data_IF_977699219369
#
_entry.id   IF_977699219369
#
_cell.length_a   1.000
_cell.length_b   1.000
_cell.length_c   1.000
_cell.angle_alpha   90.00
_cell.angle_beta   90.00
_cell.angle_gamma   90.00
#
_symmetry.space_group_name_H-M   'P 1'
#
loop_
_entity.id
_entity.type
_entity.pdbx_description
1 polymer ?
2 water ?
#
# COMPACT_ATOMS: atom_id res chain seq x y z
N UNK A 2 9.63 -44.30 18.49
CA UNK A 2 9.95 -43.50 19.66
C UNK A 2 11.29 -42.78 19.50
N UNK A 3 11.23 -41.53 19.04
CA UNK A 3 12.42 -40.70 18.91
C UNK A 3 12.50 -39.73 20.08
N UNK A 4 13.57 -38.93 20.12
CA UNK A 4 13.77 -38.00 21.22
C UNK A 4 13.14 -36.62 21.00
N UNK A 5 13.07 -35.84 22.07
CA UNK A 5 12.40 -34.55 22.06
C UNK A 5 13.38 -33.39 22.11
N UNK A 6 12.97 -32.24 21.56
CA UNK A 6 13.79 -31.03 21.56
C UNK A 6 13.29 -30.02 22.60
N UNK A 7 14.16 -29.09 22.98
CA UNK A 7 13.82 -28.07 23.95
C UNK A 7 14.14 -26.67 23.40
N UNK A 8 13.23 -25.73 23.60
CA UNK A 8 13.40 -24.38 23.06
C UNK A 8 13.40 -23.31 24.14
N UNK A 9 13.98 -22.15 23.82
CA UNK A 9 13.91 -21.00 24.70
C UNK A 9 12.58 -20.29 24.46
N UNK A 10 12.29 -19.28 25.28
CA UNK A 10 11.05 -18.54 25.11
C UNK A 10 11.12 -17.64 23.87
N UNK A 11 10.01 -17.55 23.16
CA UNK A 11 9.92 -16.74 21.96
C UNK A 11 10.20 -15.28 22.28
N UNK A 12 10.98 -14.63 21.42
CA UNK A 12 11.39 -13.25 21.63
C UNK A 12 11.51 -12.50 20.31
N UNK A 13 10.84 -11.36 20.18
CA UNK A 13 11.00 -10.51 19.01
C UNK A 13 12.11 -9.48 19.24
N UNK A 14 13.15 -9.58 18.43
CA UNK A 14 14.30 -8.68 18.55
C UNK A 14 13.89 -7.22 18.44
N UNK A 15 14.34 -6.42 19.40
CA UNK A 15 14.09 -4.98 19.36
C UNK A 15 14.91 -4.31 18.26
N UNK A 16 15.97 -4.99 17.84
CA UNK A 16 16.80 -4.52 16.75
C UNK A 16 16.13 -4.84 15.42
N UNK A 17 15.83 -3.82 14.64
CA UNK A 17 15.12 -3.99 13.37
C UNK A 17 16.06 -3.87 12.17
N UNK A 18 15.79 -4.66 11.14
CA UNK A 18 16.59 -4.63 9.92
C UNK A 18 15.93 -3.77 8.84
N UNK A 19 16.42 -2.55 8.69
CA UNK A 19 15.90 -1.65 7.65
C UNK A 19 16.41 -2.05 6.28
N UNK A 20 15.49 -2.38 5.38
CA UNK A 20 15.82 -2.88 4.06
C UNK A 20 16.61 -1.88 3.21
N UNK A 21 16.32 -0.60 3.39
CA UNK A 21 16.87 0.45 2.55
C UNK A 21 18.35 0.74 2.71
N UNK A 22 18.86 0.62 3.93
CA UNK A 22 20.25 0.94 4.20
C UNK A 22 21.00 -0.13 4.97
N UNK A 23 20.38 -1.30 5.10
CA UNK A 23 20.99 -2.42 5.81
C UNK A 23 21.43 -2.04 7.23
N UNK A 24 20.60 -1.27 7.91
CA UNK A 24 20.85 -0.88 9.29
C UNK A 24 20.11 -1.77 10.27
N UNK A 25 20.82 -2.24 11.28
CA UNK A 25 20.20 -3.03 12.35
C UNK A 25 20.09 -2.20 13.62
N UNK A 26 18.94 -1.55 13.77
CA UNK A 26 18.66 -0.75 14.95
C UNK A 26 17.17 -0.58 15.13
N UNK A 27 16.77 0.19 16.12
CA UNK A 27 15.36 0.43 16.40
C UNK A 27 14.66 1.12 15.24
N UNK A 28 13.36 0.89 15.11
CA UNK A 28 12.56 1.52 14.06
C UNK A 28 12.71 3.04 14.12
N UNK A 29 12.94 3.67 12.96
CA UNK A 29 13.09 5.12 12.89
C UNK A 29 11.84 5.84 13.40
N UNK A 30 12.04 6.95 14.11
CA UNK A 30 10.93 7.76 14.60
C UNK A 30 10.16 8.38 13.43
N UNK A 31 10.89 8.87 12.44
CA UNK A 31 10.27 9.43 11.24
C UNK A 31 10.09 8.35 10.18
N UNK A 32 8.95 8.38 9.49
CA UNK A 32 8.61 7.31 8.57
C UNK A 32 8.60 7.72 7.11
N UNK A 33 8.99 6.78 6.25
CA UNK A 33 8.71 6.85 4.84
C UNK A 33 7.56 5.90 4.57
N UNK A 34 6.45 6.42 4.05
CA UNK A 34 5.31 5.55 3.76
C UNK A 34 5.74 4.43 2.84
N UNK A 35 5.40 3.20 3.22
CA UNK A 35 5.73 2.01 2.43
C UNK A 35 7.19 1.62 2.60
N UNK A 36 7.85 2.21 3.60
CA UNK A 36 9.17 1.77 4.00
C UNK A 36 9.05 0.38 4.59
N UNK A 37 10.13 -0.39 4.55
CA UNK A 37 10.07 -1.78 4.97
C UNK A 37 11.21 -2.19 5.90
N UNK A 38 10.94 -3.17 6.75
CA UNK A 38 11.93 -3.67 7.70
C UNK A 38 11.63 -5.09 8.17
N UNK A 39 12.69 -5.82 8.51
CA UNK A 39 12.55 -7.22 8.92
C UNK A 39 12.61 -7.38 10.44
N UNK A 40 11.49 -7.79 11.03
CA UNK A 40 11.46 -8.13 12.45
C UNK A 40 12.13 -9.49 12.67
N UNK A 41 13.04 -9.55 13.64
CA UNK A 41 13.78 -10.77 13.90
C UNK A 41 13.24 -11.51 15.13
N UNK A 42 12.65 -12.67 14.91
CA UNK A 42 12.14 -13.50 16.00
C UNK A 42 13.19 -14.52 16.44
N UNK A 43 13.13 -14.91 17.71
CA UNK A 43 14.05 -15.91 18.25
C UNK A 43 13.33 -16.81 19.24
N UNK A 44 13.96 -17.92 19.59
CA UNK A 44 13.35 -18.89 20.49
C UNK A 44 12.28 -19.70 19.78
N UNK A 45 11.63 -20.59 20.53
CA UNK A 45 10.62 -21.46 19.96
C UNK A 45 11.21 -22.52 19.06
N UNK A 46 10.44 -23.01 18.11
CA UNK A 46 10.91 -24.05 17.21
C UNK A 46 11.37 -23.48 15.86
N UNK A 47 11.73 -22.22 15.85
CA UNK A 47 12.32 -21.60 14.67
C UNK A 47 11.36 -21.23 13.56
N UNK A 48 10.15 -21.79 13.59
CA UNK A 48 9.15 -21.49 12.58
C UNK A 48 8.12 -20.50 13.12
N UNK A 49 7.96 -19.38 12.43
CA UNK A 49 7.11 -18.31 12.92
C UNK A 49 6.03 -17.90 11.91
N UNK A 50 5.00 -17.23 12.42
CA UNK A 50 3.95 -16.67 11.59
C UNK A 50 3.57 -15.30 12.15
N UNK A 51 3.38 -14.33 11.27
CA UNK A 51 3.20 -12.95 11.71
C UNK A 51 1.79 -12.43 11.48
N UNK A 52 1.39 -11.46 12.31
CA UNK A 52 0.04 -10.92 12.27
C UNK A 52 0.02 -9.45 12.64
N UNK A 53 -0.80 -8.67 11.93
CA UNK A 53 -0.95 -7.25 12.22
C UNK A 53 -2.33 -6.96 12.81
N UNK A 54 -2.37 -6.23 13.91
CA UNK A 54 -3.63 -5.92 14.56
C UNK A 54 -4.31 -4.73 13.91
N UNK A 55 -3.67 -4.18 12.88
CA UNK A 55 -4.24 -3.05 12.14
C UNK A 55 -3.48 -2.80 10.84
N UNK A 56 -4.03 -3.30 9.73
CA UNK A 56 -3.39 -3.16 8.43
C UNK A 56 -3.36 -1.71 7.96
N UNK A 57 -4.34 -0.93 8.41
CA UNK A 57 -4.41 0.49 8.07
C UNK A 57 -3.10 1.20 8.42
N UNK A 58 -2.44 0.72 9.47
CA UNK A 58 -1.20 1.32 9.92
C UNK A 58 0.02 0.60 9.36
N UNK A 59 -0.01 -0.73 9.39
CA UNK A 59 1.12 -1.52 8.90
C UNK A 59 0.72 -2.94 8.53
N UNK A 60 1.50 -3.53 7.62
CA UNK A 60 1.26 -4.89 7.15
C UNK A 60 2.54 -5.72 7.30
N UNK A 61 2.39 -7.03 7.49
CA UNK A 61 3.55 -7.91 7.66
C UNK A 61 3.36 -9.24 6.93
N UNK A 62 4.41 -9.71 6.26
CA UNK A 62 4.33 -10.94 5.50
C UNK A 62 4.82 -12.15 6.29
N UNK A 63 5.09 -13.25 5.59
CA UNK A 63 5.47 -14.50 6.24
C UNK A 63 6.95 -14.54 6.62
N UNK A 64 7.73 -13.61 6.09
CA UNK A 64 9.18 -13.58 6.34
C UNK A 64 9.52 -12.64 7.49
N UNK A 65 8.53 -11.88 7.95
CA UNK A 65 8.75 -10.92 9.00
C UNK A 65 8.97 -9.51 8.48
N UNK A 66 8.97 -9.37 7.15
CA UNK A 66 9.10 -8.07 6.53
C UNK A 66 7.82 -7.26 6.77
N UNK A 67 7.97 -6.09 7.37
CA UNK A 67 6.85 -5.23 7.69
C UNK A 67 6.81 -4.01 6.77
N UNK A 68 5.63 -3.72 6.22
CA UNK A 68 5.45 -2.55 5.38
C UNK A 68 4.56 -1.52 6.06
N UNK A 69 5.07 -0.31 6.22
CA UNK A 69 4.30 0.77 6.81
C UNK A 69 3.27 1.31 5.81
N UNK A 70 2.05 1.50 6.28
CA UNK A 70 0.96 1.91 5.39
C UNK A 70 0.28 3.21 5.84
N UNK A 71 0.32 3.47 7.14
CA UNK A 71 -0.36 4.63 7.68
C UNK A 71 0.21 5.14 8.99
N UNK A 72 0.06 6.45 9.21
CA UNK A 72 0.55 7.09 10.43
C UNK A 72 -0.25 6.60 11.63
N UNK A 73 0.43 5.97 12.58
CA UNK A 73 -0.22 5.49 13.79
C UNK A 73 0.55 4.39 14.50
N UNK A 74 0.05 3.96 15.65
CA UNK A 74 0.67 2.90 16.42
C UNK A 74 -0.08 1.59 16.23
N UNK A 75 0.67 0.50 16.05
CA UNK A 75 0.06 -0.81 15.84
C UNK A 75 0.88 -1.92 16.47
N UNK A 76 0.22 -3.02 16.81
CA UNK A 76 0.88 -4.17 17.41
C UNK A 76 1.10 -5.29 16.40
N UNK A 77 2.31 -5.83 16.37
CA UNK A 77 2.64 -6.95 15.51
C UNK A 77 2.94 -8.19 16.35
N UNK A 78 2.32 -9.31 16.00
CA UNK A 78 2.50 -10.54 16.77
C UNK A 78 3.20 -11.63 15.97
N UNK A 79 4.16 -12.29 16.63
CA UNK A 79 4.84 -13.42 16.03
C UNK A 79 4.48 -14.70 16.79
N UNK A 80 4.06 -15.72 16.05
CA UNK A 80 3.67 -16.99 16.65
C UNK A 80 4.56 -18.13 16.18
N UNK A 81 5.34 -18.68 17.11
CA UNK A 81 6.21 -19.81 16.81
C UNK A 81 5.39 -21.08 16.63
N UNK A 82 6.01 -22.11 16.07
CA UNK A 82 5.33 -23.36 15.81
C UNK A 82 4.88 -24.07 17.07
N UNK A 83 5.58 -23.80 18.17
CA UNK A 83 5.28 -24.46 19.44
C UNK A 83 4.26 -23.69 20.26
N UNK A 84 3.39 -22.95 19.58
CA UNK A 84 2.27 -22.26 20.22
C UNK A 84 2.67 -21.13 21.17
N UNK A 85 3.76 -20.43 20.85
CA UNK A 85 4.13 -19.23 21.59
C UNK A 85 3.77 -17.99 20.79
N UNK A 86 3.31 -16.95 21.48
CA UNK A 86 2.96 -15.70 20.82
C UNK A 86 3.55 -14.51 21.58
N UNK A 87 4.23 -13.64 20.83
CA UNK A 87 4.88 -12.47 21.41
C UNK A 87 4.50 -11.21 20.63
N UNK A 88 4.32 -10.10 21.35
CA UNK A 88 3.93 -8.84 20.75
C UNK A 88 5.10 -7.87 20.57
N UNK A 89 5.11 -7.18 19.43
CA UNK A 89 6.05 -6.09 19.19
C UNK A 89 5.27 -4.86 18.74
N UNK A 90 5.36 -3.78 19.52
CA UNK A 90 4.54 -2.60 19.25
C UNK A 90 5.24 -1.55 18.39
N UNK A 91 4.48 -0.98 17.45
CA UNK A 91 4.98 0.08 16.59
C UNK A 91 4.50 1.44 17.10
N UNK A 92 5.43 2.24 17.60
CA UNK A 92 5.09 3.59 18.04
C UNK A 92 4.85 4.50 16.84
N UNK A 93 3.78 5.28 16.89
CA UNK A 93 3.46 6.21 15.81
C UNK A 93 4.60 7.21 15.63
N UNK A 94 4.87 7.60 14.39
CA UNK A 94 5.98 8.51 14.07
C UNK A 94 5.65 9.96 14.41
N UNK A 95 6.67 10.79 14.54
CA UNK A 95 6.47 12.23 14.66
C UNK A 95 5.83 12.74 13.38
N UNK A 96 6.31 12.22 12.25
CA UNK A 96 5.69 12.50 10.96
C UNK A 96 5.99 11.39 9.95
N UNK A 97 5.15 11.28 8.93
CA UNK A 97 5.35 10.31 7.87
C UNK A 97 5.24 10.99 6.51
N UNK A 98 6.11 10.59 5.58
CA UNK A 98 6.14 11.18 4.25
C UNK A 98 5.34 10.37 3.24
N UNK A 99 4.45 11.06 2.52
CA UNK A 99 3.65 10.42 1.48
C UNK A 99 4.06 10.95 0.11
N UNK A 100 4.00 10.09 -0.89
CA UNK A 100 4.33 10.50 -2.25
C UNK A 100 3.11 10.40 -3.15
N UNK A 101 2.54 11.55 -3.50
CA UNK A 101 1.42 11.61 -4.43
C UNK A 101 1.92 11.78 -5.85
N UNK A 102 1.03 12.19 -6.75
CA UNK A 102 1.39 12.33 -8.16
C UNK A 102 2.22 13.59 -8.41
N UNK A 103 2.77 13.69 -9.62
CA UNK A 103 3.58 14.85 -10.01
C UNK A 103 2.68 16.04 -10.30
N UNK A 104 3.16 17.23 -9.94
CA UNK A 104 2.39 18.45 -10.13
C UNK A 104 3.28 19.69 -10.00
N UNK A 105 2.74 20.84 -10.35
CA UNK A 105 3.46 22.10 -10.16
C UNK A 105 3.35 22.51 -8.70
N UNK A 106 4.21 23.41 -8.26
CA UNK A 106 4.25 23.79 -6.85
C UNK A 106 2.88 24.14 -6.29
N UNK A 107 2.20 25.08 -6.95
CA UNK A 107 0.89 25.54 -6.49
C UNK A 107 -0.09 24.38 -6.30
N UNK A 108 -0.12 23.47 -7.28
CA UNK A 108 -1.01 22.32 -7.22
C UNK A 108 -0.59 21.35 -6.14
N UNK A 109 0.72 21.13 -6.00
CA UNK A 109 1.25 20.25 -4.97
C UNK A 109 0.83 20.75 -3.60
N UNK A 110 0.77 22.07 -3.45
CA UNK A 110 0.38 22.69 -2.20
C UNK A 110 -1.05 22.28 -1.83
N UNK A 111 -1.98 22.43 -2.76
CA UNK A 111 -3.37 22.09 -2.51
C UNK A 111 -3.55 20.58 -2.32
N UNK A 112 -2.85 19.80 -3.15
CA UNK A 112 -2.88 18.36 -3.04
C UNK A 112 -2.50 17.91 -1.63
N UNK A 113 -1.40 18.46 -1.12
CA UNK A 113 -0.92 18.12 0.21
C UNK A 113 -1.56 19.01 1.27
N UNK A 114 -2.66 19.67 0.92
CA UNK A 114 -3.35 20.56 1.85
C UNK A 114 -2.36 21.41 2.63
N UNK A 115 -1.40 22.01 1.91
CA UNK A 115 -0.40 22.87 2.51
C UNK A 115 0.43 22.17 3.59
N UNK A 116 0.82 20.94 3.32
CA UNK A 116 1.67 20.18 4.24
C UNK A 116 2.96 19.71 3.57
N UNK A 117 3.45 20.51 2.63
CA UNK A 117 4.72 20.23 1.99
C UNK A 117 5.85 20.30 3.02
N UNK A 118 6.92 19.53 2.80
CA UNK A 118 8.04 19.52 3.74
C UNK A 118 8.54 20.95 4.00
N UNK A 119 8.72 21.29 5.28
CA UNK A 119 9.11 22.65 5.66
C UNK A 119 10.52 22.99 5.22
N UNK A 120 11.41 22.00 5.23
CA UNK A 120 12.79 22.20 4.82
C UNK A 120 13.35 20.96 4.13
N UNK A 121 14.57 21.07 3.63
CA UNK A 121 15.23 19.95 2.96
C UNK A 121 15.55 18.84 3.95
N UNK A 122 15.77 19.22 5.21
CA UNK A 122 16.09 18.28 6.27
C UNK A 122 14.93 17.33 6.52
N UNK A 123 13.70 17.84 6.43
CA UNK A 123 12.52 17.00 6.62
C UNK A 123 12.59 15.79 5.70
N UNK A 124 13.13 16.00 4.49
CA UNK A 124 13.22 14.95 3.50
C UNK A 124 14.54 14.17 3.57
N UNK A 125 15.64 14.90 3.75
CA UNK A 125 16.95 14.27 3.82
C UNK A 125 17.09 13.39 5.06
N UNK A 126 16.41 13.78 6.13
CA UNK A 126 16.41 12.99 7.36
C UNK A 126 15.79 11.63 7.13
N UNK A 127 14.82 11.57 6.22
CA UNK A 127 14.17 10.31 5.90
C UNK A 127 15.10 9.40 5.11
N UNK A 128 15.93 9.99 4.26
CA UNK A 128 16.91 9.22 3.52
C UNK A 128 17.93 8.61 4.48
N UNK A 129 18.34 9.38 5.48
CA UNK A 129 19.30 8.91 6.47
C UNK A 129 18.72 7.75 7.27
N UNK A 130 17.40 7.78 7.47
CA UNK A 130 16.74 6.79 8.31
C UNK A 130 16.32 5.54 7.52
N UNK A 131 16.10 5.71 6.22
CA UNK A 131 15.58 4.62 5.41
C UNK A 131 16.43 4.30 4.19
N UNK A 132 17.03 5.32 3.58
CA UNK A 132 17.80 5.14 2.37
C UNK A 132 16.97 5.38 1.13
N UNK A 133 17.56 5.13 -0.04
CA UNK A 133 16.89 5.37 -1.32
C UNK A 133 15.47 4.80 -1.34
N UNK A 134 14.51 5.63 -1.72
CA UNK A 134 13.10 5.25 -1.72
C UNK A 134 12.84 4.03 -2.60
N UNK A 135 13.56 3.93 -3.71
CA UNK A 135 13.33 2.86 -4.68
C UNK A 135 13.84 1.49 -4.23
N UNK A 136 14.55 1.45 -3.11
CA UNK A 136 14.99 0.18 -2.55
C UNK A 136 13.83 -0.53 -1.87
N UNK A 137 12.66 0.10 -1.90
CA UNK A 137 11.46 -0.47 -1.32
C UNK A 137 10.45 -0.84 -2.39
N UNK A 138 9.72 -1.93 -2.14
CA UNK A 138 8.81 -2.51 -3.13
C UNK A 138 7.92 -1.48 -3.82
N UNK A 139 7.35 -0.58 -3.03
CA UNK A 139 6.37 0.37 -3.53
C UNK A 139 6.95 1.39 -4.50
N UNK A 140 8.28 1.51 -4.50
CA UNK A 140 8.95 2.53 -5.32
C UNK A 140 10.00 1.94 -6.27
N UNK A 141 10.10 0.62 -6.32
CA UNK A 141 11.16 -0.04 -7.08
C UNK A 141 11.32 0.44 -8.52
N UNK A 142 10.21 0.75 -9.19
CA UNK A 142 10.24 1.10 -10.61
C UNK A 142 10.94 2.42 -10.89
N UNK A 143 10.78 3.39 -9.98
CA UNK A 143 11.30 4.73 -10.19
C UNK A 143 12.80 4.82 -9.99
N UNK A 144 13.45 5.67 -10.78
CA UNK A 144 14.88 5.93 -10.65
C UNK A 144 15.13 7.25 -9.93
N UNK A 145 14.14 8.13 -9.98
CA UNK A 145 14.25 9.45 -9.38
C UNK A 145 12.92 9.88 -8.77
N UNK A 146 12.99 10.48 -7.58
CA UNK A 146 11.81 11.05 -6.95
C UNK A 146 12.10 12.45 -6.44
N UNK A 147 11.97 13.43 -7.33
CA UNK A 147 12.17 14.83 -6.96
C UNK A 147 10.95 15.33 -6.20
N UNK A 148 11.20 15.94 -5.04
CA UNK A 148 10.11 16.40 -4.18
C UNK A 148 10.17 17.92 -3.95
N UNK A 149 9.00 18.55 -3.94
CA UNK A 149 8.92 19.98 -3.66
C UNK A 149 9.27 20.26 -2.20
N UNK A 150 9.98 21.37 -1.97
CA UNK A 150 10.16 21.88 -0.62
C UNK A 150 9.31 23.14 -0.50
N UNK A 151 8.74 23.37 0.67
CA UNK A 151 7.92 24.56 0.89
C UNK A 151 8.74 25.82 0.61
N UNK A 152 8.30 26.61 -0.36
CA UNK A 152 9.05 27.77 -0.82
C UNK A 152 9.12 28.88 0.24
N UNK A 153 10.31 29.47 0.38
CA UNK A 153 10.50 30.57 1.31
C UNK A 153 9.74 31.80 0.85
N UNK A 154 9.81 32.86 1.66
CA UNK A 154 9.15 34.11 1.33
C UNK A 154 9.71 34.73 0.06
N UNK A 155 11.04 34.74 -0.05
CA UNK A 155 11.71 35.28 -1.22
C UNK A 155 11.44 34.40 -2.44
N UNK A 156 11.41 33.09 -2.23
CA UNK A 156 11.14 32.13 -3.30
C UNK A 156 9.75 32.34 -3.88
N UNK A 157 8.78 32.65 -3.02
CA UNK A 157 7.41 32.86 -3.45
C UNK A 157 7.30 34.11 -4.34
N UNK A 158 8.20 35.05 -4.14
CA UNK A 158 8.20 36.30 -4.90
C UNK A 158 8.71 36.09 -6.32
N UNK A 159 9.67 35.19 -6.48
CA UNK A 159 10.30 34.97 -7.78
C UNK A 159 9.66 33.82 -8.55
N UNK A 160 8.76 33.10 -7.90
CA UNK A 160 8.06 31.99 -8.55
C UNK A 160 8.92 30.76 -8.70
N UNK A 161 9.73 30.48 -7.68
CA UNK A 161 10.56 29.28 -7.67
C UNK A 161 10.48 28.58 -6.33
N UNK A 162 11.13 27.43 -6.23
CA UNK A 162 11.17 26.67 -5.00
C UNK A 162 12.17 25.54 -5.14
N UNK A 163 13.00 25.36 -4.13
CA UNK A 163 14.02 24.31 -4.15
C UNK A 163 13.39 22.92 -4.04
N UNK A 164 14.16 21.90 -4.42
CA UNK A 164 13.68 20.52 -4.39
C UNK A 164 14.73 19.57 -3.84
N UNK A 165 14.28 18.39 -3.43
CA UNK A 165 15.17 17.35 -2.93
C UNK A 165 14.72 15.98 -3.45
N UNK A 166 15.67 15.18 -3.91
CA UNK A 166 15.35 13.87 -4.47
C UNK A 166 15.49 12.75 -3.44
N UNK A 167 14.40 12.01 -3.21
CA UNK A 167 14.36 10.98 -2.18
C UNK A 167 15.15 9.73 -2.53
N UNK A 168 15.71 9.70 -3.74
CA UNK A 168 16.55 8.58 -4.16
C UNK A 168 18.00 9.01 -4.35
N UNK A 169 18.19 10.17 -4.96
CA UNK A 169 19.52 10.62 -5.35
C UNK A 169 20.13 11.64 -4.37
N UNK A 170 19.34 12.09 -3.41
CA UNK A 170 19.79 13.10 -2.44
C UNK A 170 20.09 14.43 -3.11
N UNK A 171 19.77 14.52 -4.40
CA UNK A 171 20.10 15.70 -5.20
C UNK A 171 19.27 16.91 -4.81
N UNK A 172 19.92 17.95 -4.27
CA UNK A 172 19.26 19.22 -3.94
C UNK A 172 19.28 20.15 -5.13
N UNK A 173 18.23 20.94 -5.32
CA UNK A 173 18.14 21.82 -6.46
C UNK A 173 17.32 23.07 -6.15
N UNK A 174 17.98 24.23 -6.07
CA UNK A 174 17.32 25.52 -5.83
C UNK A 174 16.85 26.17 -7.13
N UNK A 175 16.05 27.23 -7.00
CA UNK A 175 15.64 28.03 -8.14
C UNK A 175 14.85 27.28 -9.21
N UNK A 176 14.13 26.24 -8.79
CA UNK A 176 13.27 25.50 -9.71
C UNK A 176 11.95 26.21 -9.89
N UNK A 177 11.64 26.59 -11.13
CA UNK A 177 10.38 27.26 -11.42
C UNK A 177 9.19 26.43 -10.96
N UNK A 178 8.20 27.10 -10.36
CA UNK A 178 7.05 26.41 -9.80
C UNK A 178 6.36 25.49 -10.82
N UNK A 179 6.29 25.95 -12.07
CA UNK A 179 5.64 25.19 -13.11
C UNK A 179 6.61 24.25 -13.84
N UNK A 180 7.37 23.49 -13.08
CA UNK A 180 8.29 22.50 -13.63
C UNK A 180 7.67 21.11 -13.54
N UNK A 181 7.73 20.36 -14.64
CA UNK A 181 7.22 18.98 -14.66
C UNK A 181 8.17 18.01 -13.98
N UNK A 182 7.75 16.77 -13.82
CA UNK A 182 8.59 15.72 -13.24
C UNK A 182 8.92 15.94 -11.76
N UNK A 183 8.05 16.65 -11.05
CA UNK A 183 8.25 16.88 -9.62
C UNK A 183 7.07 16.34 -8.82
N UNK A 184 7.36 15.45 -7.86
CA UNK A 184 6.32 14.81 -7.07
C UNK A 184 5.82 15.68 -5.93
N UNK A 185 4.53 15.60 -5.66
CA UNK A 185 3.93 16.29 -4.51
C UNK A 185 4.05 15.39 -3.29
N UNK A 186 5.04 15.68 -2.44
CA UNK A 186 5.25 14.88 -1.24
C UNK A 186 4.61 15.54 -0.01
N UNK A 187 3.60 14.88 0.54
CA UNK A 187 2.90 15.39 1.70
C UNK A 187 3.56 14.91 2.99
N UNK A 188 3.83 15.85 3.88
CA UNK A 188 4.39 15.52 5.18
C UNK A 188 3.29 15.54 6.21
N UNK A 189 2.88 14.35 6.66
CA UNK A 189 1.77 14.24 7.60
C UNK A 189 2.19 13.53 8.88
N UNK B 7 14.61 -23.58 -30.39
CA UNK B 7 13.54 -24.58 -30.36
C UNK B 7 12.34 -24.04 -29.59
N UNK B 8 12.29 -22.71 -29.44
CA UNK B 8 11.27 -22.08 -28.63
C UNK B 8 10.22 -21.34 -29.44
N UNK B 9 8.99 -21.33 -28.94
CA UNK B 9 7.90 -20.61 -29.57
C UNK B 9 7.95 -19.13 -29.20
N UNK B 10 7.07 -18.34 -29.82
CA UNK B 10 7.00 -16.91 -29.54
C UNK B 10 6.42 -16.67 -28.15
N UNK B 11 6.92 -15.64 -27.49
CA UNK B 11 6.49 -15.30 -26.13
C UNK B 11 5.17 -14.53 -26.14
N UNK B 12 4.36 -14.73 -25.10
CA UNK B 12 3.11 -14.00 -24.96
C UNK B 12 2.57 -14.03 -23.53
N UNK B 13 1.65 -13.13 -23.23
CA UNK B 13 0.97 -13.10 -21.95
C UNK B 13 -0.52 -13.34 -22.15
N UNK B 14 -1.00 -14.47 -21.63
CA UNK B 14 -2.42 -14.82 -21.76
C UNK B 14 -3.30 -13.66 -21.29
N UNK B 15 -4.33 -13.36 -22.06
CA UNK B 15 -5.20 -12.23 -21.74
C UNK B 15 -6.15 -12.53 -20.58
N UNK B 16 -6.44 -13.81 -20.38
CA UNK B 16 -7.23 -14.25 -19.23
C UNK B 16 -6.31 -14.32 -18.02
N UNK B 17 -6.74 -13.74 -16.91
CA UNK B 17 -5.92 -13.70 -15.70
C UNK B 17 -6.55 -14.57 -14.62
N UNK B 18 -5.71 -14.99 -13.67
CA UNK B 18 -6.18 -15.81 -12.56
C UNK B 18 -6.38 -14.98 -11.31
N UNK B 19 -7.61 -14.52 -11.09
CA UNK B 19 -7.94 -13.79 -9.88
C UNK B 19 -7.67 -14.68 -8.66
N UNK B 20 -7.15 -14.08 -7.59
CA UNK B 20 -6.78 -14.84 -6.40
C UNK B 20 -7.95 -15.02 -5.43
N UNK B 21 -8.64 -13.93 -5.11
CA UNK B 21 -9.77 -13.96 -4.20
C UNK B 21 -10.70 -15.11 -4.50
N UNK B 22 -11.31 -15.07 -5.68
CA UNK B 22 -12.02 -16.22 -6.22
C UNK B 22 -11.10 -16.85 -7.25
N UNK B 23 -11.48 -18.01 -7.78
CA UNK B 23 -10.67 -18.65 -8.81
C UNK B 23 -11.24 -18.46 -10.21
N UNK B 24 -11.94 -17.34 -10.41
CA UNK B 24 -12.46 -16.99 -11.73
C UNK B 24 -11.29 -16.64 -12.64
N UNK B 25 -11.35 -17.14 -13.88
CA UNK B 25 -10.25 -16.93 -14.81
C UNK B 25 -10.74 -16.26 -16.10
N UNK B 26 -10.87 -14.94 -16.05
CA UNK B 26 -11.26 -14.16 -17.21
C UNK B 26 -10.34 -12.96 -17.35
N UNK B 27 -10.75 -11.97 -18.14
CA UNK B 27 -9.94 -10.77 -18.31
C UNK B 27 -10.05 -9.87 -17.07
N UNK B 28 -9.03 -9.05 -16.85
CA UNK B 28 -8.97 -8.18 -15.68
C UNK B 28 -10.20 -7.28 -15.59
N UNK B 29 -10.90 -7.33 -14.44
CA UNK B 29 -12.11 -6.55 -14.17
C UNK B 29 -11.88 -5.05 -14.28
N UNK B 30 -12.87 -4.33 -14.83
CA UNK B 30 -12.78 -2.88 -14.96
C UNK B 30 -13.13 -2.15 -13.67
N UNK B 31 -13.38 -2.92 -12.62
CA UNK B 31 -13.56 -2.35 -11.30
C UNK B 31 -12.55 -3.00 -10.36
N UNK B 32 -11.87 -2.18 -9.56
CA UNK B 32 -10.73 -2.65 -8.78
C UNK B 32 -10.92 -2.62 -7.27
N UNK B 33 -10.45 -3.67 -6.61
CA UNK B 33 -10.25 -3.67 -5.18
C UNK B 33 -8.78 -3.41 -4.94
N UNK B 34 -8.45 -2.30 -4.28
CA UNK B 34 -7.05 -1.97 -4.04
C UNK B 34 -6.34 -3.15 -3.38
N UNK B 35 -5.09 -3.35 -3.77
CA UNK B 35 -4.31 -4.49 -3.28
C UNK B 35 -4.92 -5.81 -3.74
N UNK B 36 -5.69 -5.75 -4.82
CA UNK B 36 -6.22 -6.95 -5.44
C UNK B 36 -5.12 -7.68 -6.19
N UNK B 37 -5.14 -9.00 -6.15
CA UNK B 37 -4.07 -9.79 -6.75
C UNK B 37 -4.59 -10.71 -7.85
N UNK B 38 -3.74 -10.93 -8.85
CA UNK B 38 -4.07 -11.82 -9.96
C UNK B 38 -2.80 -12.33 -10.64
N UNK B 39 -2.85 -13.57 -11.12
CA UNK B 39 -1.69 -14.20 -11.74
C UNK B 39 -1.69 -14.04 -13.25
N UNK B 40 -0.61 -13.49 -13.79
CA UNK B 40 -0.42 -13.44 -15.24
C UNK B 40 0.28 -14.71 -15.72
N UNK B 41 -0.18 -15.24 -16.84
CA UNK B 41 0.36 -16.49 -17.38
C UNK B 41 1.21 -16.22 -18.61
N UNK B 42 2.49 -16.55 -18.54
CA UNK B 42 3.39 -16.38 -19.66
C UNK B 42 3.51 -17.68 -20.46
N UNK B 43 3.62 -17.54 -21.78
CA UNK B 43 3.79 -18.68 -22.66
C UNK B 43 4.84 -18.37 -23.71
N UNK B 44 5.58 -19.39 -24.14
CA UNK B 44 6.61 -19.20 -25.14
C UNK B 44 7.99 -19.17 -24.51
N UNK B 45 9.00 -18.99 -25.36
CA UNK B 45 10.38 -18.97 -24.88
C UNK B 45 10.76 -20.31 -24.26
N UNK B 46 11.58 -20.25 -23.22
CA UNK B 46 12.04 -21.47 -22.55
C UNK B 46 11.28 -21.77 -21.26
N UNK B 47 10.03 -21.32 -21.19
CA UNK B 47 9.19 -21.59 -20.03
C UNK B 47 9.66 -20.93 -18.75
N UNK B 48 10.82 -20.27 -18.81
CA UNK B 48 11.36 -19.56 -17.65
C UNK B 48 11.17 -18.06 -17.83
N UNK B 49 10.43 -17.44 -16.91
CA UNK B 49 10.04 -16.05 -17.07
C UNK B 49 10.42 -15.17 -15.89
N UNK B 50 10.78 -13.93 -16.18
CA UNK B 50 10.99 -12.91 -15.17
C UNK B 50 9.95 -11.81 -15.37
N UNK B 51 9.56 -11.14 -14.29
CA UNK B 51 8.51 -10.14 -14.37
C UNK B 51 8.94 -8.79 -13.82
N UNK B 52 8.43 -7.71 -14.41
CA UNK B 52 8.78 -6.36 -14.02
C UNK B 52 7.58 -5.42 -14.18
N UNK B 53 7.53 -4.38 -13.35
CA UNK B 53 6.45 -3.40 -13.43
C UNK B 53 7.02 -2.01 -13.74
N UNK B 54 6.39 -1.32 -14.69
CA UNK B 54 6.87 -0.02 -15.15
C UNK B 54 6.59 1.10 -14.14
N UNK B 55 5.59 0.88 -13.29
CA UNK B 55 5.23 1.86 -12.28
C UNK B 55 4.67 1.17 -11.05
N UNK B 56 5.54 0.90 -10.09
CA UNK B 56 5.16 0.17 -8.89
C UNK B 56 4.12 0.89 -8.04
N UNK B 57 3.92 2.18 -8.30
CA UNK B 57 2.93 2.96 -7.55
C UNK B 57 1.52 2.55 -7.97
N UNK B 58 1.41 2.00 -9.17
CA UNK B 58 0.13 1.55 -9.69
C UNK B 58 -0.03 0.05 -9.53
N UNK B 59 1.03 -0.69 -9.85
CA UNK B 59 0.99 -2.14 -9.77
C UNK B 59 2.35 -2.75 -9.45
N UNK B 60 2.34 -3.82 -8.67
CA UNK B 60 3.55 -4.56 -8.33
C UNK B 60 3.41 -6.00 -8.81
N UNK B 61 4.53 -6.65 -9.07
CA UNK B 61 4.52 -8.02 -9.56
C UNK B 61 5.68 -8.82 -8.97
N UNK B 62 5.43 -10.06 -8.60
CA UNK B 62 6.49 -10.92 -8.06
C UNK B 62 7.06 -11.85 -9.14
N UNK B 63 7.97 -12.72 -8.71
CA UNK B 63 8.68 -13.61 -9.63
C UNK B 63 7.79 -14.68 -10.25
N UNK B 64 6.62 -14.90 -9.67
CA UNK B 64 5.70 -15.93 -10.15
C UNK B 64 4.62 -15.37 -11.07
N UNK B 65 4.60 -14.05 -11.24
CA UNK B 65 3.63 -13.42 -12.11
C UNK B 65 2.41 -12.87 -11.38
N UNK B 66 2.39 -13.00 -10.07
CA UNK B 66 1.28 -12.48 -9.29
C UNK B 66 1.37 -10.96 -9.18
N UNK B 67 0.38 -10.27 -9.73
CA UNK B 67 0.36 -8.82 -9.74
C UNK B 67 -0.52 -8.26 -8.63
N UNK B 68 -0.10 -7.14 -8.06
CA UNK B 68 -0.86 -6.49 -6.99
C UNK B 68 -1.11 -5.02 -7.33
N UNK B 69 -2.38 -4.64 -7.31
CA UNK B 69 -2.77 -3.28 -7.66
C UNK B 69 -2.60 -2.33 -6.47
N UNK B 70 -1.84 -1.26 -6.68
CA UNK B 70 -1.57 -0.29 -5.63
C UNK B 70 -2.33 1.01 -5.79
N UNK B 71 -2.55 1.43 -7.04
CA UNK B 71 -3.23 2.69 -7.30
C UNK B 71 -3.98 2.71 -8.62
N UNK B 72 -5.01 3.55 -8.68
CA UNK B 72 -5.84 3.67 -9.87
C UNK B 72 -5.03 4.27 -11.03
N UNK B 73 -5.07 3.59 -12.18
CA UNK B 73 -4.37 4.07 -13.35
C UNK B 73 -3.93 2.94 -14.25
N UNK B 74 -3.28 3.29 -15.35
CA UNK B 74 -2.77 2.29 -16.29
C UNK B 74 -1.27 2.09 -16.12
N UNK B 75 -0.81 0.86 -16.32
CA UNK B 75 0.60 0.53 -16.18
C UNK B 75 0.95 -0.70 -17.01
N UNK B 76 2.23 -0.82 -17.36
CA UNK B 76 2.68 -1.92 -18.20
C UNK B 76 3.49 -2.95 -17.41
N UNK B 77 3.03 -4.19 -17.41
CA UNK B 77 3.77 -5.28 -16.83
C UNK B 77 4.53 -6.02 -17.93
N UNK B 78 5.81 -6.33 -17.68
CA UNK B 78 6.63 -6.99 -18.67
C UNK B 78 7.16 -8.35 -18.20
N UNK B 79 7.23 -9.29 -19.13
CA UNK B 79 7.76 -10.62 -18.85
C UNK B 79 8.89 -10.92 -19.82
N UNK B 80 10.05 -11.33 -19.29
CA UNK B 80 11.20 -11.65 -20.11
C UNK B 80 11.52 -13.14 -20.07
N UNK B 81 11.85 -13.70 -21.24
CA UNK B 81 12.20 -15.10 -21.35
C UNK B 81 13.69 -15.32 -21.13
N UNK B 82 14.06 -16.54 -20.75
CA UNK B 82 15.45 -16.90 -20.62
C UNK B 82 16.14 -16.82 -21.97
N UNK B 83 15.41 -17.20 -23.01
CA UNK B 83 15.92 -17.11 -24.38
C UNK B 83 15.89 -15.68 -24.89
N UNK B 84 15.69 -14.73 -23.97
CA UNK B 84 15.81 -13.30 -24.26
C UNK B 84 14.65 -12.74 -25.11
N UNK B 85 13.42 -12.99 -24.67
CA UNK B 85 12.25 -12.36 -25.28
C UNK B 85 11.54 -11.48 -24.26
N UNK B 86 10.87 -10.44 -24.73
CA UNK B 86 10.17 -9.54 -23.83
C UNK B 86 8.84 -9.06 -24.38
N UNK B 87 7.76 -9.47 -23.72
CA UNK B 87 6.40 -9.11 -24.11
C UNK B 87 5.75 -8.36 -22.96
N UNK B 88 4.85 -7.43 -23.27
CA UNK B 88 4.25 -6.58 -22.25
C UNK B 88 2.72 -6.68 -22.17
N UNK B 89 2.23 -6.84 -20.95
CA UNK B 89 0.78 -6.83 -20.69
C UNK B 89 0.38 -5.48 -20.13
N UNK B 90 -0.68 -4.90 -20.68
CA UNK B 90 -1.09 -3.55 -20.29
C UNK B 90 -2.30 -3.54 -19.35
N UNK B 91 -2.06 -3.17 -18.10
CA UNK B 91 -3.14 -2.95 -17.15
C UNK B 91 -3.79 -1.60 -17.44
N UNK B 92 -5.06 -1.62 -17.83
CA UNK B 92 -5.77 -0.38 -18.13
C UNK B 92 -6.54 0.11 -16.90
N UNK B 93 -6.56 1.43 -16.72
CA UNK B 93 -7.24 2.05 -15.58
C UNK B 93 -8.69 1.58 -15.47
N UNK B 94 -9.16 1.38 -14.22
CA UNK B 94 -10.52 0.91 -13.93
C UNK B 94 -11.51 2.06 -13.88
N UNK B 95 -12.79 1.76 -14.09
CA UNK B 95 -13.83 2.78 -13.95
C UNK B 95 -13.75 3.40 -12.57
N UNK B 96 -13.52 2.56 -11.56
CA UNK B 96 -13.28 3.04 -10.20
C UNK B 96 -12.53 2.01 -9.37
N UNK B 97 -11.81 2.49 -8.36
CA UNK B 97 -11.11 1.62 -7.42
C UNK B 97 -11.55 1.92 -6.00
N UNK B 98 -11.63 0.88 -5.17
CA UNK B 98 -12.03 1.07 -3.78
C UNK B 98 -10.82 0.87 -2.86
N UNK B 99 -10.78 1.69 -1.81
CA UNK B 99 -9.71 1.59 -0.82
C UNK B 99 -10.31 1.59 0.59
N UNK B 100 -9.81 0.70 1.44
CA UNK B 100 -10.26 0.64 2.82
C UNK B 100 -9.35 1.46 3.72
N UNK B 101 -9.95 2.28 4.58
CA UNK B 101 -9.19 3.17 5.46
C UNK B 101 -9.34 2.75 6.93
N UNK B 102 -9.35 3.73 7.82
CA UNK B 102 -9.42 3.47 9.25
C UNK B 102 -10.84 3.11 9.69
N UNK B 103 -10.93 2.41 10.83
CA UNK B 103 -12.24 2.17 11.45
C UNK B 103 -12.79 3.51 11.95
N UNK B 104 -13.51 4.23 11.08
CA UNK B 104 -14.04 5.55 11.46
C UNK B 104 -15.56 5.59 11.55
N UNK B 105 -16.08 6.67 12.15
CA UNK B 105 -17.52 6.91 12.19
C UNK B 105 -17.93 7.48 10.84
N UNK B 106 -19.24 7.56 10.60
CA UNK B 106 -19.72 7.97 9.29
C UNK B 106 -19.31 9.39 8.93
N UNK B 107 -19.54 10.33 9.85
CA UNK B 107 -19.25 11.74 9.61
C UNK B 107 -17.82 11.94 9.12
N UNK B 108 -16.86 11.40 9.86
CA UNK B 108 -15.45 11.53 9.49
C UNK B 108 -15.06 10.55 8.38
N UNK B 109 -15.87 9.51 8.19
CA UNK B 109 -15.67 8.59 7.07
C UNK B 109 -15.94 9.34 5.77
N UNK B 110 -16.92 10.22 5.82
CA UNK B 110 -17.25 11.08 4.69
C UNK B 110 -16.09 12.05 4.45
N UNK B 111 -15.54 12.56 5.54
CA UNK B 111 -14.41 13.49 5.48
C UNK B 111 -13.16 12.80 4.93
N UNK B 112 -12.85 11.64 5.50
CA UNK B 112 -11.68 10.87 5.08
C UNK B 112 -11.73 10.55 3.58
N UNK B 113 -12.91 10.22 3.08
CA UNK B 113 -13.07 9.86 1.68
C UNK B 113 -13.43 11.06 0.81
N UNK B 114 -13.17 12.26 1.33
CA UNK B 114 -13.46 13.50 0.61
C UNK B 114 -14.85 13.47 -0.03
N UNK B 115 -15.85 13.09 0.76
CA UNK B 115 -17.23 13.01 0.30
C UNK B 115 -17.40 12.08 -0.90
N UNK B 116 -16.67 10.97 -0.89
CA UNK B 116 -16.76 9.97 -1.94
C UNK B 116 -16.87 8.57 -1.35
N UNK B 117 -18.07 8.21 -0.92
CA UNK B 117 -18.31 6.89 -0.34
C UNK B 117 -19.20 6.07 -1.26
N UNK B 118 -19.19 4.74 -1.08
CA UNK B 118 -20.01 3.85 -1.90
C UNK B 118 -21.46 4.30 -1.96
N UNK B 119 -21.89 4.84 -3.10
CA UNK B 119 -23.24 5.35 -3.25
C UNK B 119 -24.29 4.31 -2.89
N UNK B 120 -24.49 3.34 -3.78
CA UNK B 120 -25.41 2.25 -3.50
C UNK B 120 -24.65 0.96 -3.21
N UNK B 121 -25.19 0.16 -2.29
CA UNK B 121 -24.56 -1.09 -1.86
C UNK B 121 -23.92 -1.89 -2.99
N UNK B 122 -24.55 -1.88 -4.16
CA UNK B 122 -24.05 -2.65 -5.30
C UNK B 122 -22.63 -2.25 -5.69
N UNK B 123 -22.28 -1.00 -5.46
CA UNK B 123 -20.94 -0.51 -5.74
C UNK B 123 -19.88 -1.44 -5.17
N UNK B 124 -20.14 -1.95 -3.96
CA UNK B 124 -19.21 -2.86 -3.30
C UNK B 124 -19.51 -4.31 -3.66
N UNK B 125 -20.78 -4.61 -3.90
CA UNK B 125 -21.20 -5.96 -4.26
C UNK B 125 -20.53 -6.42 -5.54
N UNK B 126 -20.50 -5.55 -6.55
CA UNK B 126 -19.87 -5.88 -7.82
C UNK B 126 -18.39 -6.16 -7.60
N UNK B 127 -17.78 -5.41 -6.70
CA UNK B 127 -16.38 -5.62 -6.36
C UNK B 127 -16.18 -7.00 -5.75
N UNK B 128 -17.09 -7.41 -4.88
CA UNK B 128 -16.99 -8.73 -4.27
C UNK B 128 -17.09 -9.82 -5.33
N UNK B 129 -18.03 -9.65 -6.27
CA UNK B 129 -18.20 -10.62 -7.34
C UNK B 129 -16.90 -10.76 -8.13
N UNK B 130 -16.32 -9.63 -8.51
CA UNK B 130 -15.14 -9.62 -9.36
C UNK B 130 -13.89 -10.17 -8.68
N UNK B 131 -13.76 -9.90 -7.38
CA UNK B 131 -12.52 -10.23 -6.68
C UNK B 131 -12.70 -11.29 -5.59
N UNK B 132 -13.91 -11.43 -5.08
CA UNK B 132 -14.16 -12.35 -3.99
C UNK B 132 -13.90 -11.69 -2.65
N UNK B 133 -13.85 -12.50 -1.59
CA UNK B 133 -13.63 -11.98 -0.24
C UNK B 133 -12.31 -11.20 -0.17
N UNK B 134 -12.33 -10.07 0.54
CA UNK B 134 -11.18 -9.19 0.60
C UNK B 134 -9.99 -9.83 1.33
N UNK B 135 -10.26 -10.51 2.43
CA UNK B 135 -9.19 -11.10 3.23
C UNK B 135 -8.51 -12.26 2.52
N UNK B 136 -8.93 -12.50 1.27
CA UNK B 136 -8.35 -13.55 0.44
C UNK B 136 -7.03 -13.05 -0.16
N UNK B 137 -6.76 -11.76 0.00
CA UNK B 137 -5.57 -11.15 -0.57
C UNK B 137 -4.55 -10.75 0.49
N UNK B 138 -3.30 -11.12 0.23
CA UNK B 138 -2.16 -10.85 1.11
C UNK B 138 -2.32 -9.62 2.02
N UNK B 139 -2.83 -8.53 1.46
CA UNK B 139 -2.96 -7.28 2.20
C UNK B 139 -3.96 -7.37 3.35
N UNK B 140 -5.11 -7.99 3.09
CA UNK B 140 -6.18 -8.08 4.07
C UNK B 140 -6.19 -9.42 4.79
N UNK B 141 -5.32 -10.33 4.35
CA UNK B 141 -5.32 -11.71 4.83
C UNK B 141 -5.56 -11.88 6.34
N UNK B 142 -5.04 -10.94 7.13
CA UNK B 142 -5.19 -11.03 8.58
C UNK B 142 -6.62 -10.79 9.04
N UNK B 143 -7.28 -9.80 8.41
CA UNK B 143 -8.60 -9.37 8.83
C UNK B 143 -9.67 -10.46 8.71
N UNK B 144 -10.81 -10.23 9.36
CA UNK B 144 -11.88 -11.21 9.39
C UNK B 144 -13.23 -10.62 9.02
N UNK B 145 -13.26 -9.30 8.85
CA UNK B 145 -14.50 -8.59 8.56
C UNK B 145 -14.23 -7.14 8.15
N UNK B 146 -14.87 -6.71 7.06
CA UNK B 146 -14.71 -5.34 6.58
C UNK B 146 -16.05 -4.66 6.40
N UNK B 147 -16.73 -4.40 7.51
CA UNK B 147 -18.02 -3.72 7.48
C UNK B 147 -17.83 -2.29 6.97
N UNK B 148 -18.41 -1.99 5.82
CA UNK B 148 -18.18 -0.70 5.16
C UNK B 148 -19.44 0.15 5.03
N UNK B 149 -19.28 1.45 5.25
CA UNK B 149 -20.39 2.40 5.15
C UNK B 149 -20.93 2.50 3.73
N UNK B 150 -22.13 3.09 3.61
CA UNK B 150 -22.73 3.39 2.31
C UNK B 150 -23.28 4.80 2.34
N UNK B 151 -23.33 5.45 1.18
CA UNK B 151 -23.88 6.79 1.07
C UNK B 151 -25.24 6.85 1.78
N UNK B 152 -25.44 7.92 2.56
CA UNK B 152 -26.68 8.08 3.31
C UNK B 152 -27.86 8.47 2.44
N UNK B 153 -29.00 7.86 2.71
CA UNK B 153 -30.25 8.30 2.12
C UNK B 153 -30.78 9.45 2.97
N UNK B 154 -31.51 10.37 2.35
CA UNK B 154 -32.01 11.54 3.07
C UNK B 154 -32.55 11.17 4.45
N UNK B 155 -33.47 10.22 4.50
CA UNK B 155 -34.08 9.78 5.74
C UNK B 155 -33.04 9.32 6.77
N UNK B 156 -32.04 8.58 6.30
CA UNK B 156 -30.97 8.10 7.15
C UNK B 156 -30.20 9.26 7.76
N UNK B 157 -29.88 10.26 6.93
CA UNK B 157 -29.15 11.44 7.39
C UNK B 157 -30.00 12.22 8.38
N UNK B 158 -31.31 12.14 8.22
CA UNK B 158 -32.24 12.84 9.09
C UNK B 158 -32.49 12.04 10.37
N UNK B 159 -31.88 10.85 10.43
CA UNK B 159 -32.10 9.95 11.56
C UNK B 159 -30.80 9.55 12.24
N UNK B 160 -29.67 10.00 11.70
CA UNK B 160 -28.38 9.68 12.26
C UNK B 160 -28.06 8.20 12.18
N UNK B 161 -28.43 7.58 11.07
CA UNK B 161 -28.13 6.17 10.83
C UNK B 161 -27.74 5.95 9.37
N UNK B 162 -27.47 4.71 9.01
CA UNK B 162 -27.06 4.38 7.65
C UNK B 162 -26.97 2.88 7.43
N UNK B 163 -26.74 2.48 6.18
CA UNK B 163 -26.61 1.07 5.83
C UNK B 163 -25.15 0.69 5.61
N UNK B 164 -24.80 -0.54 5.96
CA UNK B 164 -23.43 -1.02 5.79
C UNK B 164 -23.37 -2.29 4.95
N UNK B 165 -22.16 -2.64 4.52
CA UNK B 165 -21.94 -3.84 3.73
C UNK B 165 -20.55 -4.41 4.02
N UNK B 166 -20.49 -5.71 4.27
CA UNK B 166 -19.22 -6.36 4.56
C UNK B 166 -18.54 -6.89 3.31
N UNK B 167 -17.29 -6.50 3.11
CA UNK B 167 -16.56 -6.90 1.91
C UNK B 167 -15.90 -8.27 2.06
N UNK B 168 -16.36 -9.04 3.05
CA UNK B 168 -15.84 -10.38 3.27
C UNK B 168 -16.95 -11.42 3.38
N UNK B 169 -18.03 -11.06 4.06
CA UNK B 169 -19.14 -11.99 4.29
C UNK B 169 -20.40 -11.60 3.52
N UNK B 170 -20.37 -10.42 2.90
CA UNK B 170 -21.49 -9.94 2.10
C UNK B 170 -22.73 -9.61 2.93
N UNK B 171 -22.61 -9.73 4.25
CA UNK B 171 -23.74 -9.46 5.14
C UNK B 171 -24.16 -7.99 5.07
N UNK B 172 -25.37 -7.73 4.57
CA UNK B 172 -25.94 -6.37 4.55
C UNK B 172 -26.77 -6.12 5.81
N UNK B 173 -26.64 -4.93 6.40
CA UNK B 173 -27.41 -4.59 7.59
C UNK B 173 -27.59 -3.08 7.74
N UNK B 174 -28.84 -2.62 7.69
CA UNK B 174 -29.21 -1.20 7.77
C UNK B 174 -29.43 -0.76 9.21
N UNK B 175 -29.92 0.47 9.40
CA UNK B 175 -30.22 0.99 10.71
C UNK B 175 -29.02 1.21 11.60
N UNK B 176 -27.83 1.28 11.02
CA UNK B 176 -26.61 1.47 11.79
C UNK B 176 -26.34 2.94 12.04
N UNK B 177 -26.36 3.35 13.30
CA UNK B 177 -26.21 4.76 13.62
C UNK B 177 -24.90 5.32 13.08
N UNK B 178 -24.96 6.57 12.64
CA UNK B 178 -23.86 7.19 11.94
C UNK B 178 -22.53 7.10 12.68
N UNK B 179 -22.36 7.90 13.72
CA UNK B 179 -21.03 8.05 14.33
C UNK B 179 -20.64 6.94 15.31
N UNK B 180 -20.96 5.69 14.96
CA UNK B 180 -20.63 4.54 15.80
C UNK B 180 -21.17 3.23 15.20
N UNK B 181 -20.39 2.15 15.30
CA UNK B 181 -18.96 2.13 15.60
C UNK B 181 -18.26 0.99 14.83
N UNK B 182 -16.94 0.91 14.95
CA UNK B 182 -16.18 -0.25 14.49
C UNK B 182 -16.30 -0.62 13.00
N UNK B 183 -16.86 0.28 12.20
CA UNK B 183 -16.96 0.03 10.76
C UNK B 183 -15.95 0.89 9.99
N UNK B 184 -15.53 0.41 8.82
CA UNK B 184 -14.48 1.06 8.04
C UNK B 184 -14.98 2.13 7.08
N UNK B 185 -14.10 3.09 6.80
CA UNK B 185 -14.37 4.12 5.80
C UNK B 185 -13.77 3.68 4.47
N UNK B 186 -14.62 3.24 3.55
CA UNK B 186 -14.16 2.80 2.24
C UNK B 186 -14.35 3.90 1.19
N UNK B 187 -13.24 4.32 0.60
CA UNK B 187 -13.26 5.41 -0.37
C UNK B 187 -13.36 4.90 -1.79
N UNK B 188 -14.10 5.62 -2.63
CA UNK B 188 -14.30 5.24 -4.02
C UNK B 188 -13.90 6.35 -4.98
N UNK B 189 -13.01 6.03 -5.93
CA UNK B 189 -12.59 6.99 -6.93
C UNK B 189 -12.53 6.35 -8.31
#
# INVERSE_FOLDING_TARGET
MATEVTFFDELKIDNKVDIIGNNVRGELPNIWLQYGQFKLKASGGDGTYSWYSENTSIATVDASGKVTLNGKGSVVIKATSGDKQTVSYTIKAPSYMIKVDKQAYYADAMSICKNLLPSTQTVLSDIYDSWGAANKYSHYSSMNSITAWIKQTSSEQRSGVSSTYNLITQYPLPGVNVNTPNVYAVCVE
MATEVTFFDELKIDNKVDIIGNNVRGELPNIWLQYGQFKLKASGGDGTYSWYSENTSIATVDASGKVTLNGKGSVVIKATSGDKQTVSYTIKAPSYMIKVDKQAYYADAMSICKNLLPSTQTVLSDIYDSWGAANKYSHYSSMNSITAWIKQTSSEQRSGVSSTYNLITQYPLPGVNVNTPNVYAVCVE
#
